data_IF_834284560109
#
_entry.id   IF_834284560109
#
_cell.length_a   1.000
_cell.length_b   1.000
_cell.length_c   1.000
_cell.angle_alpha   90.00
_cell.angle_beta   90.00
_cell.angle_gamma   90.00
#
_symmetry.space_group_name_H-M   'P 1'
#
loop_
_entity.id
_entity.type
_entity.pdbx_description
1 polymer ?
#
# COMPACT_ATOMS: atom_id res chain seq x y z
N UNK A 1 9.08 9.05 -6.01
CA UNK A 1 9.29 7.92 -6.20
C UNK A 1 8.26 6.94 -5.95
N UNK A 2 8.54 7.03 -4.30
CA UNK A 2 7.18 5.26 -3.92
C UNK A 2 5.88 5.84 -4.56
N UNK A 3 5.52 6.79 -4.54
CA UNK A 3 3.89 7.47 -4.60
C UNK A 3 4.13 7.88 -6.15
N UNK A 4 4.82 7.81 -7.32
CA UNK A 4 4.72 7.61 -8.43
C UNK A 4 5.22 6.47 -9.16
N UNK A 5 5.77 5.60 -8.54
CA UNK A 5 6.01 3.96 -8.95
C UNK A 5 4.70 3.16 -8.63
N UNK A 6 3.79 3.29 -7.72
CA UNK A 6 2.49 2.89 -6.98
C UNK A 6 1.50 3.66 -7.95
N UNK A 7 1.49 4.23 -8.08
CA UNK A 7 0.34 5.23 -9.11
C UNK A 7 0.46 4.50 -10.55
N UNK A 8 1.88 4.74 -11.55
CA UNK A 8 2.24 3.98 -12.30
C UNK A 8 1.23 2.75 -12.28
N UNK A 9 2.14 1.44 -11.13
CA UNK A 9 1.12 0.02 -11.30
C UNK A 9 -0.28 0.06 -11.70
N UNK A 10 -0.42 0.97 -10.20
CA UNK A 10 -1.75 1.18 -10.47
C UNK A 10 -2.44 1.28 -11.93
N UNK A 11 -2.31 2.24 -12.38
CA UNK A 11 -2.58 2.78 -13.34
C UNK A 11 -2.37 1.79 -14.81
N UNK A 12 -1.15 0.66 -14.61
CA UNK A 12 -1.08 -0.03 -15.96
C UNK A 12 -1.87 -1.37 -15.53
N UNK A 13 -2.26 -1.54 -14.30
CA UNK A 13 -3.93 -2.79 -14.33
C UNK A 13 -5.02 -1.80 -14.72
N UNK A 14 -5.30 -0.21 -14.05
CA UNK A 14 -6.21 0.08 -14.60
C UNK A 14 -6.93 0.26 -15.81
N UNK A 15 -6.07 0.86 -16.55
CA UNK A 15 -6.03 0.77 -17.94
C UNK A 15 -6.20 -0.44 -18.98
N UNK A 16 -5.87 -1.22 -18.49
CA UNK A 16 -6.04 -2.38 -19.20
C UNK A 16 -7.50 -3.16 -18.84
N UNK A 17 -8.09 -2.87 -17.82
CA UNK A 17 -9.60 -2.97 -17.42
C UNK A 17 -10.44 -1.90 -17.65
N UNK A 18 -10.22 -0.62 -18.11
CA UNK A 18 -11.39 0.72 -18.53
C UNK A 18 -11.79 0.20 -19.88
N UNK A 19 -13.08 0.24 -19.76
CA UNK A 19 -14.24 1.39 -18.65
C UNK A 19 -14.57 0.84 -17.21
N UNK A 20 -14.16 -0.61 -17.09
CA UNK A 20 -15.03 -1.34 -15.94
C UNK A 20 -14.22 -0.68 -14.74
N UNK A 21 -15.15 -1.15 -13.62
CA UNK A 21 -14.49 -0.33 -12.15
C UNK A 21 -13.50 -1.68 -12.04
N UNK A 22 -12.36 -0.80 -10.79
CA UNK A 22 -11.76 -1.65 -10.62
C UNK A 22 -11.54 -1.44 -9.13
N UNK A 23 -11.26 -2.77 -8.35
CA UNK A 23 -11.70 -2.38 -6.49
C UNK A 23 -10.25 -2.54 -6.70
N UNK A 24 -9.32 -1.67 -5.66
CA UNK A 24 -7.80 -1.44 -5.43
C UNK A 24 -7.88 -1.75 -4.06
N UNK A 25 -6.91 -2.70 -3.40
CA UNK A 25 -7.04 -3.10 -2.18
C UNK A 25 -5.32 -2.48 -0.86
N UNK A 26 -5.75 -1.86 -0.60
CA UNK A 26 -4.58 -1.33 0.00
C UNK A 26 -3.32 -2.75 0.47
N UNK A 27 -1.99 -2.07 0.81
CA UNK A 27 -1.11 -2.62 1.78
C UNK A 27 -1.84 -3.76 2.62
N UNK A 28 -2.14 -5.08 2.35
CA UNK A 28 -2.29 -5.88 3.11
C UNK A 28 -0.89 -7.33 3.95
N UNK A 29 0.14 -6.64 4.08
CA UNK A 29 1.32 -7.22 4.04
C UNK A 29 1.59 -7.53 5.59
N UNK A 30 1.76 -8.29 6.28
CA UNK A 30 2.16 -8.68 7.61
C UNK A 30 3.63 -7.97 8.24
N UNK A 31 3.70 -8.41 9.54
CA UNK A 31 5.25 -7.54 9.70
C UNK A 31 6.22 -8.64 9.02
N UNK A 32 5.91 -10.32 8.77
CA UNK A 32 7.15 -10.93 8.51
C UNK A 32 7.48 -10.86 6.99
N UNK A 33 6.24 -9.93 6.27
CA UNK A 33 6.51 -9.72 4.35
C UNK A 33 7.50 -8.66 4.33
N UNK A 34 7.31 -7.11 5.50
CA UNK A 34 7.60 -6.01 5.22
C UNK A 34 9.01 -6.10 5.94
N UNK A 35 9.30 -6.99 6.73
CA UNK A 35 10.45 -7.52 7.41
C UNK A 35 11.40 -7.96 6.37
N UNK A 36 11.28 -8.62 5.60
CA UNK A 36 12.03 -9.14 4.19
C UNK A 36 12.17 -8.03 2.92
N UNK A 37 11.81 -6.83 3.45
CA UNK A 37 12.38 -5.66 2.85
C UNK A 37 13.64 -5.03 2.92
N UNK A 38 14.13 -4.37 2.26
CA UNK A 38 15.23 -3.73 2.45
C UNK A 38 15.40 -2.46 3.64
N UNK A 39 15.62 -2.77 4.50
CA UNK A 39 15.62 -2.08 5.93
C UNK A 39 14.32 -2.66 6.38
N UNK A 40 14.06 -3.23 6.25
CA UNK A 40 12.27 -3.90 6.74
C UNK A 40 12.47 -4.16 8.17
N UNK A 41 14.04 -4.79 8.29
CA UNK A 41 14.24 -5.26 9.90
C UNK A 41 14.46 -4.84 10.97
N UNK A 42 14.90 -3.40 11.11
CA UNK A 42 14.80 -2.35 11.61
C UNK A 42 13.31 -1.76 12.10
N UNK A 43 12.56 -1.76 11.65
CA UNK A 43 11.03 -1.28 12.05
C UNK A 43 9.95 -2.35 11.87
N UNK A 44 10.18 -3.23 11.86
CA UNK A 44 9.10 -5.02 11.89
C UNK A 44 9.27 -5.14 13.11
N UNK A 45 8.12 -5.39 14.00
CA UNK A 45 8.64 -6.32 15.18
C UNK A 45 8.42 -7.39 14.81
N UNK A 46 9.34 -8.47 15.29
CA UNK A 46 8.89 -10.22 15.51
C UNK A 46 7.84 -10.25 16.21
N UNK A 47 6.46 -11.10 15.33
CA UNK A 47 5.42 -12.13 16.27
C UNK A 47 5.58 -13.05 15.88
N UNK A 48 4.97 -13.67 16.74
CA UNK A 48 5.06 -15.05 16.95
C UNK A 48 4.11 -15.74 16.27
N UNK A 49 2.83 -15.10 15.97
CA UNK A 49 1.70 -15.18 14.80
C UNK A 49 1.31 -14.08 14.17
N UNK A 50 1.80 -13.79 12.45
CA UNK A 50 2.05 -13.06 11.65
C UNK A 50 0.34 -12.77 11.37
N UNK A 51 -0.35 -13.64 10.98
CA UNK A 51 -1.61 -13.53 10.67
C UNK A 51 -2.48 -13.03 11.63
N UNK A 52 -2.05 -13.17 12.65
CA UNK A 52 -3.39 -12.27 13.95
C UNK A 52 -2.22 -10.46 14.58
N UNK A 53 -1.13 -10.23 13.87
CA UNK A 53 -0.17 -9.38 13.86
C UNK A 53 -0.78 -8.11 13.93
N UNK A 54 0.54 -7.44 13.59
CA UNK A 54 0.25 -5.92 13.25
C UNK A 54 -0.02 -5.84 11.75
N UNK A 55 -1.32 -5.15 11.04
CA UNK A 55 -1.70 -5.75 9.43
C UNK A 55 -2.50 -4.75 9.30
N UNK A 56 -2.89 -4.63 7.96
CA UNK A 56 -3.98 -4.06 7.48
C UNK A 56 -4.47 -2.78 8.45
N UNK A 57 -6.06 -2.48 8.78
CA UNK A 57 -6.70 -1.19 9.37
C UNK A 57 -6.06 -0.55 10.86
N UNK A 58 -5.13 -2.08 11.52
CA UNK A 58 -4.79 -1.96 12.61
C UNK A 58 -3.50 -0.86 12.49
N UNK A 59 -2.44 -1.45 11.10
CA UNK A 59 -1.42 -0.88 10.84
C UNK A 59 -2.05 0.61 10.63
N UNK A 60 -2.97 0.64 9.48
CA UNK A 60 -2.83 2.26 8.93
C UNK A 60 -3.12 3.38 9.51
N UNK A 61 -4.02 3.04 10.67
CA UNK A 61 -4.36 4.14 11.70
C UNK A 61 -3.23 4.32 12.67
N UNK A 62 -1.87 3.51 13.08
CA UNK A 62 -1.48 3.75 14.12
C UNK A 62 -0.35 4.64 13.65
N UNK A 63 0.25 5.44 15.14
CA UNK A 63 0.54 6.87 14.89
C UNK A 63 2.04 6.63 14.51
N UNK A 64 2.56 5.39 14.01
CA UNK A 64 4.19 4.89 13.77
C UNK A 64 3.96 4.61 11.96
N UNK A 65 2.90 4.23 11.32
CA UNK A 65 2.57 3.85 10.20
C UNK A 65 1.83 4.98 9.06
N UNK A 66 1.14 5.79 10.04
CA UNK A 66 -0.18 6.88 9.26
C UNK A 66 0.95 7.23 8.00
N UNK A 67 2.05 7.77 8.52
CA UNK A 67 2.56 8.71 7.39
C UNK A 67 3.06 8.09 6.09
N UNK A 68 3.47 6.69 6.23
CA UNK A 68 4.03 5.78 5.14
C UNK A 68 2.06 5.70 4.25
N UNK A 69 0.90 5.02 5.11
CA UNK A 69 -0.03 5.02 4.87
C UNK A 69 -0.60 6.06 3.77
N UNK A 70 -0.66 7.39 3.96
CA UNK A 70 -0.49 8.27 3.29
C UNK A 70 0.32 8.33 2.13
N UNK A 71 1.32 7.93 2.19
CA UNK A 71 1.75 7.73 0.74
C UNK A 71 1.12 6.75 -0.22
N UNK A 72 0.71 5.79 0.21
CA UNK A 72 -0.24 4.83 -0.88
C UNK A 72 -1.95 5.39 -1.18
N UNK A 73 -2.38 6.27 -0.04
CA UNK A 73 -3.66 7.30 -0.37
C UNK A 73 -3.43 8.63 -1.36
N UNK A 74 -1.86 9.11 -1.54
CA UNK A 74 -1.48 9.68 -2.20
C UNK A 74 -1.57 9.24 -3.78
N UNK A 75 -0.72 7.68 -3.84
CA UNK A 75 -0.85 7.44 -5.04
C UNK A 75 -1.60 6.58 -5.67
N UNK A 76 -2.67 6.57 -5.10
CA UNK A 76 -4.25 6.41 -5.78
C UNK A 76 -4.72 7.40 -6.28
N UNK A 77 -4.68 8.42 -5.47
CA UNK A 77 -5.34 9.86 -5.75
C UNK A 77 -4.79 10.41 -7.07
N UNK A 78 -3.79 10.36 -7.00
CA UNK A 78 -2.63 10.53 -8.46
C UNK A 78 -2.96 9.66 -9.72
N UNK A 79 -3.14 8.14 -9.48
CA UNK A 79 -3.69 7.51 -10.41
C UNK A 79 -5.17 7.89 -11.12
N UNK A 80 -5.97 8.26 -9.59
CA UNK A 80 -7.03 8.97 -10.73
C UNK A 80 -7.37 10.52 -10.96
N UNK A 81 -7.05 10.91 -10.58
CA UNK A 81 -7.01 12.64 -10.70
C UNK A 81 -6.00 12.94 -11.72
N UNK A 82 -4.80 12.43 -11.44
CA UNK A 82 -3.99 13.15 -12.64
C UNK A 82 -3.78 12.44 -13.80
N UNK A 83 -4.16 11.21 -13.80
CA UNK A 83 -3.76 10.22 -14.85
C UNK A 83 -5.01 9.35 -15.43
N UNK A 84 -5.82 10.19 -15.15
CA UNK A 84 -7.63 10.14 -15.66
C UNK A 84 -8.00 9.04 -15.68
N UNK A 85 -8.03 7.89 -14.74
CA UNK A 85 -8.52 6.86 -14.16
C UNK A 85 -9.35 7.11 -13.08
N UNK A 86 -10.66 7.41 -13.16
CA UNK A 86 -11.61 7.68 -12.19
C UNK A 86 -12.44 6.74 -12.27
#
# INVERSE_FOLDING_TARGET
EFVDKLAEGVAKVATAIYPRPVVVRFSDFKTNEYRRLEGGEEYEPEERNPMLGWRGVSRYISPQYEPAFRLEVRAIRKAREEMGLK
#
